data_IF_548209403258
#
_entry.id   IF_548209403258
#
_cell.length_a   1.000
_cell.length_b   1.000
_cell.length_c   1.000
_cell.angle_alpha   90.00
_cell.angle_beta   90.00
_cell.angle_gamma   90.00
#
_symmetry.space_group_name_H-M   'P 1'
#
loop_
_entity.id
_entity.type
_entity.pdbx_description
1 polymer ?
#
# COMPACT_ATOMS: atom_id res chain seq x y z
N UNK A 1 -20.15 17.36 -6.37
CA UNK A 1 -18.65 17.45 -6.27
C UNK A 1 -17.66 16.81 -5.03
N UNK A 2 -17.47 16.01 -5.59
CA UNK A 2 -16.33 15.23 -4.53
C UNK A 2 -15.44 16.04 -4.41
N UNK A 3 -14.92 16.15 -3.30
CA UNK A 3 -13.85 17.09 -2.77
C UNK A 3 -12.89 16.04 -2.32
N UNK A 4 -12.10 15.83 -3.56
CA UNK A 4 -10.89 14.91 -4.05
C UNK A 4 -10.22 15.15 -3.36
N UNK A 5 -9.71 16.62 -2.63
CA UNK A 5 -8.80 16.98 -1.55
C UNK A 5 -8.98 16.62 0.07
N UNK A 6 -10.70 16.55 0.09
CA UNK A 6 -10.26 15.86 1.56
C UNK A 6 -10.57 14.57 1.75
N UNK A 7 -11.08 13.34 0.14
CA UNK A 7 -11.27 12.08 0.26
C UNK A 7 -9.20 12.36 0.21
N UNK A 8 -8.16 12.54 -0.16
CA UNK A 8 -7.26 12.31 -0.18
C UNK A 8 -6.16 12.21 1.19
N UNK A 9 -6.79 13.20 2.04
CA UNK A 9 -6.72 13.86 3.24
C UNK A 9 -6.93 12.51 4.17
N UNK A 10 -8.21 12.43 3.95
CA UNK A 10 -8.64 10.66 4.74
C UNK A 10 -8.00 9.48 4.52
N UNK A 11 -7.66 9.39 3.43
CA UNK A 11 -6.65 8.25 2.76
C UNK A 11 -5.56 8.59 3.46
N UNK A 12 -4.94 9.51 3.81
CA UNK A 12 -3.22 9.52 4.10
C UNK A 12 -3.85 9.50 5.79
N UNK A 13 -4.52 10.19 6.33
CA UNK A 13 -4.97 9.78 7.95
C UNK A 13 -4.86 8.32 8.30
N UNK A 14 -5.37 7.18 7.38
CA UNK A 14 -5.66 5.73 7.54
C UNK A 14 -4.70 5.21 7.36
N UNK A 15 -3.97 5.45 6.15
CA UNK A 15 -2.24 5.02 5.72
C UNK A 15 -1.34 4.74 6.66
N UNK A 16 -1.42 6.06 7.70
CA UNK A 16 -0.49 6.67 8.71
C UNK A 16 -1.14 5.97 9.66
N UNK A 17 -1.86 5.70 9.98
CA UNK A 17 -2.75 4.63 11.13
C UNK A 17 -2.49 3.43 11.21
N UNK A 18 -2.83 2.93 9.47
CA UNK A 18 -2.08 1.33 9.37
C UNK A 18 -0.81 1.13 9.18
N UNK A 19 0.16 2.03 8.32
CA UNK A 19 1.09 1.27 8.16
C UNK A 19 2.49 2.28 9.24
N UNK A 20 2.04 2.89 10.40
CA UNK A 20 2.62 3.95 11.07
C UNK A 20 4.62 4.30 10.56
N UNK A 21 5.07 3.60 11.00
CA UNK A 21 6.87 4.02 11.01
C UNK A 21 7.33 3.33 9.47
N UNK A 22 6.66 2.77 8.63
CA UNK A 22 6.48 2.20 7.36
C UNK A 22 6.48 3.34 6.61
N UNK A 23 5.23 4.18 6.40
CA UNK A 23 4.65 5.31 5.71
C UNK A 23 5.59 6.88 6.20
N UNK A 24 6.00 7.40 5.51
CA UNK A 24 6.68 9.06 5.39
C UNK A 24 6.16 9.88 4.63
N UNK A 25 6.10 11.05 4.76
CA UNK A 25 5.91 11.78 4.22
C UNK A 25 7.41 12.74 3.85
N UNK A 26 7.71 12.56 2.36
CA UNK A 26 8.98 13.12 1.48
C UNK A 26 8.57 14.37 1.27
N UNK A 27 9.96 15.05 0.66
CA UNK A 27 10.26 16.46 -0.24
C UNK A 27 10.04 15.99 -1.86
N UNK A 28 9.13 16.61 -2.57
CA UNK A 28 9.46 16.34 -3.62
C UNK A 28 10.30 16.06 -4.51
N UNK A 29 11.16 17.39 -4.03
CA UNK A 29 12.68 16.75 -4.80
C UNK A 29 13.54 15.68 -4.60
N UNK A 30 12.62 14.35 -3.42
CA UNK A 30 13.48 13.40 -3.07
C UNK A 30 12.55 12.07 -3.68
N UNK A 31 11.36 12.81 -3.96
CA UNK A 31 10.46 11.73 -4.94
C UNK A 31 10.70 10.89 -5.77
N UNK A 32 11.63 11.75 -6.93
CA UNK A 32 11.74 11.07 -7.86
C UNK A 32 10.31 11.75 -9.05
N UNK A 33 9.41 12.51 -8.32
CA UNK A 33 8.10 12.20 -8.99
C UNK A 33 8.08 14.05 -9.73
N UNK A 34 7.68 14.49 -10.97
CA UNK A 34 7.29 15.29 -11.52
C UNK A 34 6.60 16.28 -11.01
N UNK A 35 6.44 16.08 -9.47
CA UNK A 35 5.22 17.22 -8.97
C UNK A 35 5.66 18.26 -7.99
N UNK A 36 5.05 18.85 -7.68
CA UNK A 36 4.73 19.72 -6.53
C UNK A 36 4.05 19.41 -5.06
N UNK A 37 3.46 18.49 -5.59
CA UNK A 37 2.05 18.20 -4.49
C UNK A 37 3.19 16.85 -3.42
N UNK A 38 2.62 17.08 -2.12
CA UNK A 38 2.82 16.16 -1.09
C UNK A 38 3.37 14.58 -1.57
N UNK A 39 5.00 14.32 -1.58
CA UNK A 39 4.78 12.98 -2.22
C UNK A 39 5.03 11.88 -0.22
N UNK A 40 4.63 10.91 -0.43
CA UNK A 40 4.68 9.71 0.15
C UNK A 40 5.18 8.62 0.16
N UNK A 41 6.50 8.28 1.03
CA UNK A 41 6.71 7.08 0.51
C UNK A 41 6.55 5.82 2.15
N UNK A 42 6.41 4.83 1.53
CA UNK A 42 5.65 3.66 2.17
C UNK A 42 7.25 2.35 2.19
N UNK A 43 7.51 1.89 3.01
CA UNK A 43 8.96 1.21 3.57
C UNK A 43 8.36 0.07 3.13
N UNK A 44 8.91 -1.33 2.03
CA UNK A 44 8.06 -2.56 2.16
C UNK A 44 9.25 -3.43 2.09
N UNK A 45 9.17 -4.79 3.31
CA UNK A 45 10.02 -5.40 3.22
C UNK A 45 8.98 -6.88 3.04
N UNK A 46 9.52 -8.04 2.73
CA UNK A 46 8.63 -9.20 2.23
C UNK A 46 8.68 -10.33 3.81
N UNK A 47 9.43 -9.87 5.02
CA UNK A 47 9.03 -10.01 6.18
C UNK A 47 9.21 -9.31 6.98
N UNK A 48 8.01 -9.42 7.79
CA UNK A 48 7.65 -8.72 9.07
C UNK A 48 8.96 -9.09 10.53
N UNK A 49 9.43 -7.68 10.89
CA UNK A 49 10.77 -8.11 11.68
C UNK A 49 11.27 -8.93 12.56
N UNK A 50 10.28 -9.99 12.44
CA UNK A 50 10.69 -11.21 13.59
C UNK A 50 11.21 -12.11 13.12
N UNK A 51 11.66 -12.27 11.90
CA UNK A 51 12.43 -13.30 11.21
C UNK A 51 14.12 -12.75 12.02
N UNK A 52 14.79 -13.67 13.02
CA UNK A 52 15.90 -14.17 13.74
C UNK A 52 17.29 -13.61 12.36
N UNK A 53 17.86 -13.07 13.18
CA UNK A 53 19.13 -12.40 11.87
C UNK A 53 20.57 -13.45 11.30
N UNK A 54 19.58 -14.81 10.72
CA UNK A 54 20.17 -15.79 10.12
C UNK A 54 20.04 -16.12 8.78
N UNK A 55 20.72 -15.30 8.12
CA UNK A 55 21.29 -16.14 7.06
C UNK A 55 21.29 -14.44 5.36
N UNK A 56 20.43 -13.78 5.63
CA UNK A 56 20.59 -12.66 4.12
C UNK A 56 19.92 -11.56 4.74
N UNK A 57 20.35 -10.21 4.32
CA UNK A 57 19.88 -9.06 4.34
C UNK A 57 18.73 -8.98 4.34
N UNK A 58 17.60 -8.45 4.44
CA UNK A 58 16.20 -8.53 3.83
C UNK A 58 16.31 -7.31 2.83
N UNK A 59 15.53 -8.19 1.32
CA UNK A 59 15.19 -6.82 0.44
C UNK A 59 14.41 -5.65 1.17
N UNK A 60 14.97 -4.57 0.56
CA UNK A 60 13.78 -3.23 1.16
C UNK A 60 13.32 -2.84 -0.54
N UNK A 61 12.17 -2.04 -0.62
CA UNK A 61 11.88 -1.62 -1.69
C UNK A 61 11.25 -0.05 -0.80
N UNK A 62 10.94 0.98 -1.54
CA UNK A 62 10.64 2.23 -1.26
C UNK A 62 9.32 2.35 -2.52
N UNK A 63 8.27 2.08 -2.10
CA UNK A 63 6.95 2.94 -2.79
C UNK A 63 6.84 3.97 -2.44
N UNK A 64 7.04 5.13 -3.81
CA UNK A 64 6.34 6.42 -3.60
C UNK A 64 5.73 7.19 -4.38
N UNK A 65 4.85 7.56 -3.74
CA UNK A 65 3.77 7.87 -4.42
C UNK A 65 3.27 9.51 -4.39
N UNK A 66 2.25 9.98 -5.20
CA UNK A 66 1.89 11.43 -5.64
C UNK A 66 0.15 11.34 -5.58
N UNK A 67 -0.24 11.96 -4.78
CA UNK A 67 -1.93 11.91 -5.34
C UNK A 67 -1.93 13.30 -6.80
N UNK A 68 -2.58 13.20 -7.36
CA UNK A 68 -3.02 13.79 -8.67
C UNK A 68 -4.03 15.08 -8.42
N UNK A 69 -3.91 15.60 -8.68
CA UNK A 69 -5.63 17.02 -9.00
C UNK A 69 -7.05 16.36 -9.27
N UNK A 70 -7.10 15.03 -9.63
CA UNK A 70 -8.06 14.32 -10.05
C UNK A 70 -8.24 12.93 -9.55
N UNK A 71 -7.15 12.72 -8.36
CA UNK A 71 -6.94 11.14 -7.76
C UNK A 71 -8.09 11.25 -6.77
N UNK A 72 -9.07 10.14 -6.97
CA UNK A 72 -8.67 8.87 -7.72
C UNK A 72 -9.05 8.26 -8.42
N UNK A 73 -10.13 9.47 -9.18
CA UNK A 73 -10.41 9.43 -10.62
C UNK A 73 -9.54 9.22 -12.04
N UNK A 74 -8.09 9.48 -11.50
CA UNK A 74 -6.85 9.65 -11.86
C UNK A 74 -6.00 8.87 -11.46
N UNK A 75 -4.94 8.19 -12.25
CA UNK A 75 -4.04 7.27 -11.38
C UNK A 75 -3.23 8.19 -10.37
N UNK A 76 -2.20 7.98 -9.46
CA UNK A 76 -1.79 8.68 -8.55
C UNK A 76 -0.17 8.26 -9.70
N UNK A 77 0.50 9.28 -9.37
CA UNK A 77 1.54 9.19 -9.64
C UNK A 77 2.78 8.26 -8.82
N UNK A 78 3.56 7.29 -9.56
CA UNK A 78 3.91 6.21 -8.71
C UNK A 78 5.36 6.55 -9.02
N UNK A 79 6.71 5.89 -7.98
CA UNK A 79 7.99 5.53 -8.34
C UNK A 79 8.20 4.69 -7.48
N UNK A 80 8.88 3.76 -7.95
CA UNK A 80 9.59 2.64 -6.69
C UNK A 80 11.14 2.37 -7.22
N UNK A 81 11.46 2.37 -5.73
CA UNK A 81 13.00 2.50 -5.59
C UNK A 81 13.45 1.28 -4.85
N UNK A 82 14.65 0.56 -4.79
CA UNK A 82 15.43 -0.17 -4.13
C UNK A 82 15.49 0.54 -3.24
N UNK A 83 15.70 0.31 -2.06
CA UNK A 83 16.77 0.57 -0.74
C UNK A 83 17.84 -0.39 -0.79
N UNK A 84 17.01 -2.18 -0.73
CA UNK A 84 18.45 -3.00 -0.50
C UNK A 84 17.91 -4.65 -1.73
N UNK A 85 19.01 -4.60 -2.15
CA UNK A 85 19.03 -6.01 -2.52
C UNK A 85 17.99 -6.41 -3.88
N UNK A 86 17.09 -5.45 -4.29
CA UNK A 86 16.44 -5.62 -5.64
C UNK A 86 17.20 -4.99 -6.83
N UNK A 87 16.85 -5.61 -7.94
CA UNK A 87 17.93 -5.86 -9.45
C UNK A 87 16.40 -4.49 -10.21
N UNK A 88 17.23 -3.70 -10.97
CA UNK A 88 16.91 -2.96 -11.51
C UNK A 88 15.95 -3.33 -12.73
N UNK A 89 15.96 -4.27 -12.74
CA UNK A 89 14.65 -6.18 -13.68
C UNK A 89 13.55 -5.57 -13.07
N UNK A 90 13.82 -5.78 -12.33
CA UNK A 90 12.66 -6.31 -11.40
C UNK A 90 12.02 -5.08 -10.84
N UNK A 91 12.18 -4.03 -10.50
CA UNK A 91 11.43 -2.63 -10.11
C UNK A 91 10.89 -2.12 -11.03
N UNK A 92 11.58 -2.64 -12.50
CA UNK A 92 10.71 -1.95 -13.65
C UNK A 92 8.87 -3.11 -13.78
N UNK A 93 9.19 -4.03 -13.61
CA UNK A 93 8.32 -5.08 -13.73
C UNK A 93 7.22 -4.66 -12.56
N UNK A 94 7.89 -4.69 -11.50
CA UNK A 94 6.63 -3.90 -10.32
C UNK A 94 6.05 -2.77 -10.80
N UNK A 95 6.48 -2.01 -11.12
CA UNK A 95 6.48 -0.69 -11.74
C UNK A 95 4.89 -0.51 -12.47
N UNK A 96 5.54 -2.04 -13.35
CA UNK A 96 4.43 -2.05 -14.97
C UNK A 96 3.20 -2.71 -13.95
N UNK A 97 3.51 -3.54 -13.33
CA UNK A 97 2.49 -4.31 -12.28
C UNK A 97 0.88 -2.94 -11.55
N UNK A 98 2.09 -2.11 -11.23
CA UNK A 98 1.44 -1.19 -9.81
C UNK A 98 0.75 -0.02 -10.97
N UNK A 99 1.30 0.21 -12.25
CA UNK A 99 0.97 1.30 -13.02
C UNK A 99 -0.88 0.62 -13.52
N UNK A 100 -0.47 -1.20 -14.21
CA UNK A 100 -1.68 -1.40 -14.65
C UNK A 100 -2.91 -1.51 -13.41
N UNK A 101 -2.27 -1.95 -12.49
CA UNK A 101 -3.39 -2.07 -11.28
C UNK A 101 -3.87 -0.84 -10.52
N UNK A 102 -3.14 0.12 -10.67
CA UNK A 102 -4.13 1.62 -10.66
C UNK A 102 -4.70 1.94 -11.64
N UNK A 103 -4.54 1.64 -12.96
CA UNK A 103 -5.77 1.89 -14.31
C UNK A 103 -7.00 1.38 -14.04
N UNK A 104 -6.74 -0.01 -13.19
CA UNK A 104 -8.16 -1.08 -13.16
C UNK A 104 -8.77 -0.57 -11.82
N UNK A 105 -8.05 0.24 -10.44
CA UNK A 105 -8.82 0.51 -9.50
C UNK A 105 -9.36 2.17 -9.12
N UNK A 106 -9.44 2.38 -10.67
CA UNK A 106 -9.59 3.84 -10.44
C UNK A 106 -11.10 4.16 -10.46
N UNK A 107 -11.57 5.42 -9.61
CA UNK A 107 -12.85 5.88 -8.74
C UNK A 107 -13.16 5.79 -7.15
N UNK A 108 -12.15 4.98 -7.05
CA UNK A 108 -11.78 4.59 -5.46
C UNK A 108 -10.43 4.55 -5.15
N UNK A 109 -10.17 5.08 -3.70
CA UNK A 109 -8.93 5.00 -2.97
C UNK A 109 -8.11 3.81 -3.22
N UNK A 110 -6.90 3.79 -3.35
CA UNK A 110 -6.24 2.96 -4.34
C UNK A 110 -5.02 2.59 -3.55
N UNK A 111 -4.22 3.48 -2.93
CA UNK A 111 -3.10 3.16 -2.31
C UNK A 111 -2.49 2.30 -1.16
N UNK A 112 -3.42 1.72 -0.69
CA UNK A 112 -3.24 1.04 0.40
C UNK A 112 -3.46 -0.84 -0.47
N UNK A 113 -4.12 -0.73 -1.55
CA UNK A 113 -4.15 -1.73 -2.47
C UNK A 113 -3.10 -1.79 -3.57
N UNK A 114 -2.23 -0.89 -3.88
CA UNK A 114 -1.10 -0.78 -4.40
C UNK A 114 0.10 -1.05 -3.45
N UNK A 115 0.16 -0.79 -2.33
CA UNK A 115 1.37 -1.05 -1.44
C UNK A 115 0.77 -2.68 -1.30
N UNK A 116 0.03 -3.01 -0.41
CA UNK A 116 -0.55 -4.59 -0.41
C UNK A 116 0.07 -5.31 -1.61
N UNK A 117 -0.20 -4.95 -2.97
CA UNK A 117 0.05 -5.74 -4.12
C UNK A 117 1.63 -5.75 -4.39
N UNK A 118 2.52 -4.55 -3.78
CA UNK A 118 3.57 -4.54 -3.84
C UNK A 118 4.30 -5.03 -2.88
N UNK A 119 4.21 -5.15 -1.44
CA UNK A 119 4.29 -6.24 -0.90
C UNK A 119 4.12 -7.67 -0.85
N UNK A 120 3.34 -8.03 -1.36
CA UNK A 120 3.14 -9.23 -2.15
C UNK A 120 3.74 -9.79 -2.62
N UNK A 121 3.87 -9.23 -4.08
CA UNK A 121 4.95 -9.09 -5.03
C UNK A 121 6.61 -9.34 -5.09
N UNK A 122 7.01 -8.53 -3.57
CA UNK A 122 7.69 -8.51 -3.31
C UNK A 122 8.35 -10.13 -2.42
N UNK A 123 7.47 -10.56 -1.88
CA UNK A 123 7.14 -11.60 -0.68
C UNK A 123 7.29 -12.85 -2.01
N UNK A 124 6.34 -12.73 -2.97
CA UNK A 124 6.31 -14.06 -3.78
C UNK A 124 8.20 -14.17 -4.72
N UNK A 125 9.05 -12.74 -5.07
CA UNK A 125 9.83 -12.63 -5.46
C UNK A 125 10.86 -13.17 -4.44
N UNK A 126 11.01 -12.74 -3.80
CA UNK A 126 12.40 -12.08 -2.54
C UNK A 126 11.92 -12.83 -1.00
N UNK A 127 11.23 -13.50 -0.76
CA UNK A 127 10.67 -14.88 0.39
C UNK A 127 11.38 -15.50 0.29
N UNK A 128 12.62 -15.98 0.94
CA UNK A 128 13.08 -17.33 1.28
C UNK A 128 12.47 -18.04 1.11
N UNK A 129 12.92 -19.00 0.33
CA UNK A 129 12.91 -20.70 0.24
C UNK A 129 12.56 -20.78 1.51
N UNK A 130 11.65 -20.75 2.51
CA UNK A 130 11.53 -21.19 3.58
C UNK A 130 10.73 -21.60 3.65
N UNK A 131 10.40 -23.26 3.60
CA UNK A 131 8.90 -23.94 4.16
C UNK A 131 8.87 -24.29 5.27
N UNK A 132 7.76 -23.19 5.78
CA UNK A 132 7.05 -23.59 6.97
C UNK A 132 5.81 -22.28 7.03
N UNK A 133 4.53 -23.26 6.62
CA UNK A 133 3.10 -23.03 7.07
C UNK A 133 3.21 -21.74 7.50
N UNK A 134 2.68 -20.70 6.95
CA UNK A 134 1.85 -19.52 7.81
C UNK A 134 0.05 -19.00 6.66
N UNK A 135 -0.31 -19.59 6.87
CA UNK A 135 -1.60 -19.73 7.01
C UNK A 135 -2.01 -17.92 7.99
N UNK A 136 -2.01 -17.00 7.56
CA UNK A 136 -1.97 -15.85 8.17
C UNK A 136 -3.58 -15.75 8.15
N UNK A 137 -4.43 -16.43 8.15
CA UNK A 137 -5.74 -16.31 8.42
C UNK A 137 -5.93 -14.52 8.92
N UNK A 138 -5.70 -13.50 7.66
CA UNK A 138 -6.35 -12.41 7.73
C UNK A 138 -7.96 -12.28 7.82
N UNK A 139 -8.63 -13.37 9.32
CA UNK A 139 -9.83 -13.02 9.10
C UNK A 139 -9.71 -11.36 9.03
N UNK A 140 -10.18 -11.14 8.19
CA UNK A 140 -10.69 -9.55 7.83
C UNK A 140 -12.56 -9.91 8.84
N UNK A 141 -12.37 -9.07 9.99
CA UNK A 141 -13.71 -8.91 11.25
C UNK A 141 -14.84 -8.28 9.92
N UNK A 142 -15.36 -9.01 9.31
CA UNK A 142 -16.48 -9.10 8.81
C UNK A 142 -17.51 -9.24 9.82
N UNK A 143 -18.18 -8.94 10.47
CA UNK A 143 -19.29 -9.23 11.50
C UNK A 143 -19.65 -8.36 12.69
N UNK A 144 -19.47 -6.80 12.30
CA UNK A 144 -20.25 -5.58 13.30
C UNK A 144 -21.31 -4.75 12.28
N UNK A 145 -21.56 -4.76 11.29
CA UNK A 145 -22.95 -3.99 10.52
C UNK A 145 -23.95 -4.64 10.33
N UNK A 146 -24.22 -5.82 10.68
CA UNK A 146 -25.53 -6.82 10.61
C UNK A 146 -25.34 -6.74 12.00
N UNK A 147 -25.77 -6.15 13.20
CA UNK A 147 -25.79 -6.13 14.32
C UNK A 147 -27.17 -4.67 14.35
N UNK A 148 -26.83 -3.83 13.61
CA UNK A 148 -27.53 -2.60 14.38
C UNK A 148 -28.48 -2.64 13.22
N UNK A 149 -29.04 -3.46 11.88
CA UNK A 149 -29.91 -3.21 11.09
C UNK A 149 -31.10 -4.88 11.89
N UNK A 150 -30.63 -5.63 12.72
CA UNK A 150 -31.43 -6.45 13.26
C UNK A 150 -32.22 -6.21 14.41
N UNK A 151 -31.52 -5.61 15.45
CA UNK A 151 -31.90 -5.13 16.45
C UNK A 151 -33.17 -3.56 16.59
N UNK A 152 -32.65 -2.68 15.31
CA UNK A 152 -33.64 -1.76 15.35
C UNK A 152 -34.93 -2.44 14.85
N UNK A 153 -34.96 -3.46 14.26
CA UNK A 153 -35.63 -3.81 13.40
C UNK A 153 -37.31 -4.97 14.26
N UNK A 154 -36.83 -5.12 15.44
CA UNK A 154 -37.41 -6.17 16.24
C UNK A 154 -37.89 -4.61 17.61
N UNK A 155 -37.92 -3.71 17.42
CA UNK A 155 -38.16 -2.78 18.73
C UNK A 155 -39.50 -1.50 17.87
N UNK A 156 -39.78 -1.77 16.77
CA UNK A 156 -40.76 -1.18 15.91
C UNK A 156 -41.93 -1.76 15.60
N UNK A 157 -42.37 -2.94 16.17
CA UNK A 157 -43.24 -3.68 16.24
C UNK A 157 -44.02 -3.77 17.49
#
# INVERSE_FOLDING_TARGET
MTDHVQEQEMEIEALEAILMDEFKEIHSGESGLNTSNQCFQVTLSPQDDEADESTMPPVELALIFSHTEKYPDEPPLLNVKSLRGIQAGDLKILKEKLEQEASENLGMAMIYTLVTSAKEWLSERYSQDAGIDNTGEEELEKDEVVFFFTVLCLYIC
#
